data_IF_367923883413
#
_entry.id   IF_367923883413
#
_cell.length_a   1.000
_cell.length_b   1.000
_cell.length_c   1.000
_cell.angle_alpha   90.00
_cell.angle_beta   90.00
_cell.angle_gamma   90.00
#
_symmetry.space_group_name_H-M   'P 1'
#
loop_
_entity.id
_entity.type
_entity.pdbx_description
1 polymer ?
#
# COMPACT_ATOMS: atom_id res chain seq x y z
N UNK A 1 26.33 -6.24 5.51
CA UNK A 1 25.26 -5.63 6.19
C UNK A 1 25.05 -4.90 7.90
N UNK A 2 24.20 -3.98 7.95
CA UNK A 2 23.99 -3.35 8.62
C UNK A 2 23.09 -3.86 9.79
N UNK A 3 23.61 -4.08 11.41
CA UNK A 3 22.88 -4.79 12.18
C UNK A 3 21.75 -4.66 12.64
N UNK A 4 21.00 -3.82 12.47
CA UNK A 4 19.97 -3.67 12.74
C UNK A 4 18.91 -2.51 12.93
N UNK A 5 17.42 -2.00 11.92
CA UNK A 5 17.21 -0.99 11.54
C UNK A 5 15.60 -0.96 12.20
N UNK A 6 15.19 0.01 13.04
CA UNK A 6 13.80 0.27 13.61
C UNK A 6 12.92 0.55 12.74
N UNK A 7 11.67 0.19 12.71
CA UNK A 7 10.47 0.77 11.56
C UNK A 7 9.28 1.33 12.63
N UNK A 8 9.45 2.60 12.13
CA UNK A 8 8.32 2.99 13.43
C UNK A 8 7.42 3.94 12.52
N UNK A 9 6.37 4.76 13.43
CA UNK A 9 5.31 5.21 12.96
C UNK A 9 5.63 6.95 13.63
N UNK A 10 5.73 7.42 13.20
CA UNK A 10 6.05 8.79 13.64
C UNK A 10 6.88 10.10 12.62
N UNK A 11 6.09 10.90 12.14
CA UNK A 11 7.26 11.89 11.28
C UNK A 11 7.65 13.17 11.74
N UNK A 12 7.81 13.05 13.34
CA UNK A 12 8.24 14.58 14.35
C UNK A 12 9.85 14.34 14.91
N UNK A 13 10.85 15.06 14.50
CA UNK A 13 11.86 15.50 14.86
C UNK A 13 12.15 15.25 16.31
N UNK A 14 11.19 15.25 17.11
CA UNK A 14 11.18 15.13 18.47
C UNK A 14 11.28 13.46 18.88
N UNK A 15 9.79 13.07 18.50
CA UNK A 15 10.16 11.42 18.29
C UNK A 15 10.95 10.46 17.98
N UNK A 16 11.69 11.31 16.89
CA UNK A 16 12.40 10.24 15.90
C UNK A 16 13.94 10.75 17.56
N UNK A 17 14.21 11.52 17.55
CA UNK A 17 15.32 11.98 18.97
C UNK A 17 14.86 10.98 20.48
N UNK A 18 13.72 11.12 20.38
CA UNK A 18 13.34 10.13 21.72
C UNK A 18 13.63 8.75 21.27
N UNK A 19 12.95 8.56 19.71
CA UNK A 19 13.35 7.02 19.99
C UNK A 19 15.17 6.64 19.52
N UNK A 20 15.60 7.48 18.94
CA UNK A 20 17.48 7.42 18.89
C UNK A 20 17.93 7.79 20.27
N UNK A 21 17.41 8.68 21.71
CA UNK A 21 17.68 8.51 22.78
C UNK A 21 17.74 6.83 23.40
N UNK A 22 16.10 6.05 23.25
CA UNK A 22 15.91 4.70 23.64
C UNK A 22 16.48 3.74 22.82
N UNK A 23 17.19 4.29 21.95
CA UNK A 23 17.88 2.68 20.79
C UNK A 23 18.95 3.26 20.29
N UNK A 24 19.65 4.03 20.71
CA UNK A 24 21.06 4.28 20.44
C UNK A 24 21.42 4.53 19.09
N UNK A 25 22.37 3.81 18.63
CA UNK A 25 23.20 3.73 17.10
C UNK A 25 21.92 3.43 16.07
N UNK A 26 21.16 2.92 16.52
CA UNK A 26 20.32 1.89 15.59
C UNK A 26 19.70 3.04 14.39
N UNK A 27 19.59 2.25 12.71
CA UNK A 27 19.02 3.22 12.24
C UNK A 27 17.73 3.23 12.39
N UNK A 28 16.90 4.59 12.30
CA UNK A 28 15.28 4.84 12.47
C UNK A 28 14.72 4.96 11.05
N UNK A 29 13.91 3.95 10.74
CA UNK A 29 13.38 4.19 9.26
C UNK A 29 11.31 4.41 9.47
N UNK A 30 11.20 5.55 9.00
CA UNK A 30 9.33 5.84 9.15
C UNK A 30 8.96 5.63 7.90
N UNK A 31 8.00 4.77 7.90
CA UNK A 31 6.68 4.42 6.85
C UNK A 31 6.11 5.45 5.97
N UNK A 32 6.49 5.83 5.07
CA UNK A 32 6.27 7.28 4.16
C UNK A 32 6.05 6.88 2.34
N UNK A 33 5.49 7.54 2.20
CA UNK A 33 5.42 7.94 0.28
C UNK A 33 6.17 8.47 0.05
N UNK A 34 6.83 9.40 0.80
CA UNK A 34 7.92 10.50 0.70
C UNK A 34 9.16 10.06 0.28
N UNK A 35 10.23 10.59 -0.36
CA UNK A 35 11.92 9.57 -0.64
C UNK A 35 12.38 10.83 -0.24
N UNK A 36 12.96 10.64 0.99
CA UNK A 36 13.72 11.26 1.75
C UNK A 36 14.68 10.13 2.78
N UNK A 37 15.42 10.57 3.16
CA UNK A 37 16.52 9.79 4.35
C UNK A 37 15.93 9.88 5.76
N UNK A 38 15.80 8.20 5.96
CA UNK A 38 15.01 7.63 7.28
C UNK A 38 13.54 7.75 6.50
N UNK A 39 13.65 7.78 5.45
CA UNK A 39 11.84 7.42 4.53
C UNK A 39 11.87 5.96 4.48
N UNK A 40 11.00 4.92 4.78
CA UNK A 40 10.60 3.58 4.18
C UNK A 40 9.28 3.59 3.17
N UNK A 41 9.23 3.44 2.19
CA UNK A 41 8.24 3.74 1.18
C UNK A 41 7.55 2.24 1.17
N UNK A 42 6.14 1.60 1.10
CA UNK A 42 5.68 0.74 0.74
C UNK A 42 5.86 0.94 -0.84
N UNK A 43 6.73 -0.70 -1.16
CA UNK A 43 6.90 -0.48 -2.30
C UNK A 43 7.54 -2.17 -2.17
N UNK A 44 7.69 -2.76 -3.39
CA UNK A 44 8.00 -4.29 -3.30
C UNK A 44 10.01 -4.19 -3.23
N UNK A 45 10.39 -3.06 -4.11
CA UNK A 45 11.75 -2.68 -3.98
C UNK A 45 12.07 -2.40 -3.04
N UNK A 46 11.74 -1.59 -2.40
CA UNK A 46 11.96 -0.86 -1.11
C UNK A 46 12.22 -1.64 0.42
N UNK A 47 10.53 -2.48 0.11
CA UNK A 47 11.09 -3.58 1.27
C UNK A 47 12.22 -4.66 0.89
N UNK A 48 12.17 -5.03 -0.29
CA UNK A 48 13.14 -5.75 -0.50
C UNK A 48 14.78 -5.56 0.22
N UNK A 49 15.11 -4.26 -0.31
CA UNK A 49 16.03 -3.07 -0.54
C UNK A 49 16.48 -3.23 0.67
N UNK A 50 15.36 -3.08 2.05
CA UNK A 50 15.29 -2.60 3.47
C UNK A 50 15.92 -4.01 3.80
N UNK A 51 15.17 -5.35 4.01
CA UNK A 51 15.57 -6.75 4.37
C UNK A 51 16.80 -7.25 4.16
N UNK A 52 17.88 -6.95 2.38
CA UNK A 52 18.95 -7.26 2.09
C UNK A 52 20.19 -6.31 2.87
N UNK A 53 19.74 -4.89 3.38
CA UNK A 53 20.55 -3.66 3.95
C UNK A 53 21.01 -4.25 5.59
N UNK A 54 19.96 -4.99 6.02
CA UNK A 54 19.51 -5.00 7.40
C UNK A 54 19.85 -6.44 8.06
N UNK A 55 20.63 -7.32 8.91
CA UNK A 55 20.28 -8.59 9.79
C UNK A 55 18.97 -8.69 10.17
N UNK A 56 18.75 -7.76 11.00
CA UNK A 56 17.35 -7.22 11.69
C UNK A 56 16.62 -6.22 11.64
N UNK A 57 15.18 -6.55 11.26
CA UNK A 57 13.78 -5.01 11.34
C UNK A 57 13.31 -5.34 12.36
N UNK A 58 13.30 -4.10 13.48
CA UNK A 58 12.02 -4.32 14.64
C UNK A 58 11.51 -3.41 14.18
N UNK A 59 9.95 -3.95 14.16
CA UNK A 59 8.61 -3.00 14.29
C UNK A 59 8.17 -2.92 15.38
N UNK A 60 7.43 -1.45 14.68
CA UNK A 60 7.55 -0.57 16.50
C UNK A 60 5.77 -0.74 16.02
N UNK A 61 4.80 -1.41 16.94
CA UNK A 61 3.36 -1.26 16.37
C UNK A 61 2.48 -0.60 17.35
N UNK A 62 1.60 0.41 17.05
CA UNK A 62 0.86 0.13 15.82
C UNK A 62 1.19 0.49 14.32
N UNK A 63 1.49 -0.06 13.40
CA UNK A 63 2.03 0.23 12.21
C UNK A 63 0.95 1.09 11.42
N UNK A 64 1.07 2.16 10.37
CA UNK A 64 0.84 2.97 9.54
C UNK A 64 1.69 3.37 8.82
N UNK A 65 0.75 3.62 7.38
CA UNK A 65 1.75 4.17 6.18
C UNK A 65 1.82 5.96 6.23
N UNK A 66 1.63 5.96 7.59
CA UNK A 66 1.50 7.64 8.18
C UNK A 66 0.59 8.90 6.57
N UNK A 67 -0.20 8.27 6.10
CA UNK A 67 -0.75 9.07 5.04
C UNK A 67 -2.14 9.68 5.70
N UNK A 68 -2.49 10.85 5.19
CA UNK A 68 -3.84 11.66 5.88
C UNK A 68 -4.67 11.07 6.10
N UNK A 69 -5.34 10.19 4.99
CA UNK A 69 -6.46 9.88 4.80
C UNK A 69 -6.38 7.69 4.98
N UNK A 70 -6.66 7.68 6.12
CA UNK A 70 -6.74 5.86 5.97
C UNK A 70 -7.98 5.22 6.39
N UNK A 71 -8.35 4.71 5.21
CA UNK A 71 -9.35 4.12 4.62
C UNK A 71 -9.53 2.56 5.32
N UNK A 72 -10.57 1.61 5.95
CA UNK A 72 -10.56 0.57 6.10
C UNK A 72 -10.58 0.52 7.44
N UNK A 73 -10.64 -1.56 8.36
CA UNK A 73 -10.13 -1.41 9.25
C UNK A 73 -8.80 -1.58 9.69
N UNK A 74 -8.45 -0.52 11.09
CA UNK A 74 -7.26 -0.32 11.97
C UNK A 74 -6.01 -1.57 11.76
N UNK A 75 -6.76 -3.03 12.31
CA UNK A 75 -6.32 -4.11 12.28
C UNK A 75 -5.96 -4.71 11.21
N UNK A 76 -7.21 -4.29 10.18
CA UNK A 76 -6.19 -5.02 8.45
C UNK A 76 -5.69 -4.09 7.81
N UNK A 77 -5.32 -3.04 8.10
CA UNK A 77 -4.39 -2.15 7.64
C UNK A 77 -2.75 -2.37 8.40
N UNK A 78 -3.09 -2.81 9.47
CA UNK A 78 -1.38 -3.38 10.33
C UNK A 78 -1.22 -4.64 9.79
N UNK A 79 -2.40 -5.74 10.24
CA UNK A 79 -2.00 -7.23 9.24
C UNK A 79 -1.53 -7.10 7.51
N UNK A 80 -1.92 -6.03 7.28
CA UNK A 80 -1.63 -6.01 6.11
C UNK A 80 0.07 -5.79 5.69
N UNK A 81 0.23 -4.24 6.45
CA UNK A 81 1.48 -4.00 6.56
C UNK A 81 2.73 -5.28 7.05
N UNK A 82 2.67 -6.21 8.45
CA UNK A 82 3.08 -6.71 8.89
C UNK A 82 3.35 -7.78 8.00
N UNK A 83 2.43 -8.64 6.91
CA UNK A 83 2.75 -9.50 6.57
C UNK A 83 3.79 -9.31 5.05
N UNK A 84 3.76 -8.06 4.55
CA UNK A 84 4.66 -7.47 3.72
C UNK A 84 6.07 -7.17 4.57
N UNK A 85 6.14 -7.07 5.93
CA UNK A 85 6.98 -6.86 6.09
C UNK A 85 8.11 -8.57 6.17
N UNK A 86 6.96 -9.45 6.88
CA UNK A 86 7.55 -10.83 7.32
C UNK A 86 7.27 -11.37 5.45
N UNK A 87 7.22 -11.27 4.68
CA UNK A 87 7.15 -11.78 3.59
C UNK A 87 8.36 -11.72 3.44
N UNK A 88 9.17 -10.03 3.17
CA UNK A 88 10.20 -9.54 2.67
C UNK A 88 11.42 -10.22 3.60
N UNK A 89 11.11 -10.05 5.03
CA UNK A 89 11.99 -10.38 6.06
C UNK A 89 12.57 -12.20 5.51
N UNK A 90 11.31 -12.83 5.61
CA UNK A 90 11.42 -14.14 4.88
C UNK A 90 12.24 -14.59 3.80
N UNK A 91 11.85 -13.66 2.55
CA UNK A 91 12.69 -14.10 1.46
C UNK A 91 14.06 -13.67 1.50
N UNK A 92 14.82 -12.47 2.08
CA UNK A 92 16.46 -12.57 2.57
C UNK A 92 16.97 -12.90 3.66
N UNK A 93 16.23 -13.71 4.43
CA UNK A 93 16.59 -14.29 5.67
C UNK A 93 16.79 -13.38 6.96
N UNK A 94 16.06 -11.92 6.68
CA UNK A 94 16.68 -10.60 7.35
C UNK A 94 15.55 -11.11 9.29
N UNK A 95 16.09 -10.98 10.02
CA UNK A 95 15.56 -11.27 11.68
C UNK A 95 14.34 -10.06 11.90
N UNK A 96 12.87 -10.50 11.49
CA UNK A 96 11.84 -9.81 12.48
C UNK A 96 11.65 -10.10 13.51
N UNK A 97 11.41 -8.37 14.19
CA UNK A 97 10.84 -8.80 15.55
C UNK A 97 9.78 -7.27 15.51
N UNK A 98 8.86 -7.70 16.37
CA UNK A 98 7.92 -7.32 16.57
C UNK A 98 8.02 -6.35 17.96
N UNK A 99 7.62 -5.27 18.44
CA UNK A 99 7.41 -5.18 19.67
C UNK A 99 6.17 -3.75 19.70
N UNK A 100 5.81 -3.95 20.84
CA UNK A 100 4.06 -2.89 20.86
C UNK A 100 5.11 -1.74 21.98
N UNK A 101 4.80 -0.69 21.76
CA UNK A 101 4.92 0.12 22.19
C UNK A 101 3.54 1.25 22.38
N UNK A 102 3.29 2.24 23.84
CA UNK A 102 2.66 2.83 24.27
C UNK A 102 2.69 3.92 23.16
N UNK A 103 1.75 4.08 22.78
CA UNK A 103 0.79 5.19 21.91
C UNK A 103 1.61 6.26 21.82
N UNK A 104 2.72 6.90 20.99
CA UNK A 104 2.91 8.08 20.34
C UNK A 104 1.78 8.60 19.93
N UNK A 105 1.33 10.03 19.79
CA UNK A 105 0.30 10.47 19.29
C UNK A 105 0.69 10.39 17.83
N UNK A 106 0.22 9.80 16.84
CA UNK A 106 0.36 10.02 15.17
C UNK A 106 -0.27 11.11 14.52
N UNK A 107 1.15 11.81 14.16
CA UNK A 107 1.31 12.91 13.46
C UNK A 107 1.22 12.70 11.91
N UNK A 108 -0.14 13.21 11.40
CA UNK A 108 -0.37 13.34 10.19
C UNK A 108 0.59 13.62 9.31
N UNK A 109 0.93 13.29 8.31
CA UNK A 109 1.26 13.69 7.14
C UNK A 109 0.65 14.93 6.87
N UNK A 110 1.04 16.06 6.36
CA UNK A 110 0.21 17.12 5.86
C UNK A 110 0.27 17.26 4.64
N UNK A 111 0.64 16.20 3.65
CA UNK A 111 0.59 16.07 2.30
C UNK A 111 -1.05 14.89 2.82
N UNK A 112 -1.69 15.43 1.41
CA UNK A 112 -2.90 14.94 1.07
C UNK A 112 -2.55 13.65 0.59
N UNK A 113 -2.63 12.42 0.92
CA UNK A 113 -2.18 10.89 0.66
C UNK A 113 -3.29 10.01 1.63
N UNK A 114 -3.32 8.97 0.85
CA UNK A 114 -4.35 8.33 0.69
C UNK A 114 -3.96 6.45 0.91
N UNK A 115 -4.11 6.29 2.15
CA UNK A 115 -4.02 4.48 2.06
C UNK A 115 -5.47 4.02 2.48
N UNK A 116 -5.71 2.29 1.77
CA UNK A 116 -6.91 2.36 1.82
C UNK A 116 -6.67 0.66 1.66
N UNK A 117 -7.12 -0.10 2.63
CA UNK A 117 -6.68 -1.65 3.02
C UNK A 117 -8.28 -2.30 3.10
N UNK A 118 -8.23 -3.50 2.22
CA UNK A 118 -9.47 -3.99 2.50
C UNK A 118 -8.84 -5.67 2.56
N UNK A 119 -9.80 -6.88 3.42
CA UNK A 119 -9.31 -7.88 3.09
C UNK A 119 -11.00 -8.56 3.02
N UNK A 120 -10.90 -10.08 2.46
CA UNK A 120 -11.80 -10.83 2.79
C UNK A 120 -11.68 -12.61 3.05
N UNK A 121 -12.15 -13.04 2.90
CA UNK A 121 -12.22 -14.50 2.92
C UNK A 121 -12.77 -14.73 1.24
N UNK A 122 -11.08 -15.54 0.95
CA UNK A 122 -11.69 -16.06 -0.37
C UNK A 122 -11.23 -17.34 -0.62
N UNK A 123 -12.81 -18.14 -1.32
CA UNK A 123 -12.83 -19.47 -1.01
C UNK A 123 -12.01 -20.12 -2.44
N UNK A 124 -11.61 -19.66 -3.38
CA UNK A 124 -10.24 -19.99 -4.02
C UNK A 124 -9.38 -19.57 -3.93
N UNK A 125 -8.11 -20.64 -4.55
CA UNK A 125 -6.59 -20.66 -4.47
C UNK A 125 -6.34 -19.45 -4.93
N UNK A 126 -6.66 -18.22 -5.88
CA UNK A 126 -6.32 -17.69 -6.77
C UNK A 126 -5.50 -16.87 -6.91
N UNK A 127 -4.39 -17.36 -7.59
CA UNK A 127 -3.16 -16.51 -8.14
C UNK A 127 -3.29 -15.08 -7.47
N UNK A 128 -2.39 -14.05 -7.28
CA UNK A 128 -2.49 -12.37 -6.90
C UNK A 128 -2.86 -12.15 -8.07
N UNK A 129 -2.39 -12.77 -9.33
CA UNK A 129 -2.19 -11.35 -10.55
C UNK A 129 -3.63 -12.09 -10.98
N UNK A 130 -4.63 -12.92 -10.80
CA UNK A 130 -5.20 -13.47 -11.12
C UNK A 130 -6.57 -12.84 -10.73
N UNK A 131 -6.20 -12.17 -9.36
CA UNK A 131 -7.14 -11.77 -8.56
C UNK A 131 -7.18 -9.97 -9.12
N UNK A 132 -5.77 -9.57 -9.20
CA UNK A 132 -6.20 -8.03 -9.76
C UNK A 132 -6.71 -8.15 -11.41
N UNK A 133 -6.41 -9.04 -12.25
CA UNK A 133 -7.08 -9.67 -13.31
C UNK A 133 -8.79 -9.27 -13.08
N UNK A 134 -8.95 -10.20 -12.18
CA UNK A 134 -10.69 -9.87 -12.09
C UNK A 134 -11.17 -8.73 -11.32
N UNK A 135 -10.52 -7.91 -10.45
CA UNK A 135 -10.81 -6.66 -10.16
C UNK A 135 -10.81 -5.61 -11.27
N UNK A 136 -9.80 -5.80 -12.73
CA UNK A 136 -9.93 -5.31 -14.06
C UNK A 136 -11.22 -5.93 -14.72
N UNK A 137 -11.71 -7.31 -14.72
CA UNK A 137 -12.47 -7.40 -15.36
C UNK A 137 -14.26 -7.09 -14.47
N UNK A 138 -14.06 -6.73 -13.22
CA UNK A 138 -15.19 -6.42 -12.33
C UNK A 138 -15.96 -4.84 -12.58
N UNK A 139 -14.41 -3.95 -12.46
CA UNK A 139 -14.48 -2.84 -12.52
C UNK A 139 -15.71 -2.42 -13.80
N UNK A 140 -15.22 -2.33 -14.97
CA UNK A 140 -16.39 -2.26 -16.08
C UNK A 140 -17.63 -2.73 -15.62
N UNK A 141 -17.65 -4.01 -15.67
CA UNK A 141 -18.97 -4.19 -14.93
C UNK A 141 -19.89 -3.57 -13.87
N UNK A 142 -19.55 -3.61 -13.20
CA UNK A 142 -20.15 -3.11 -11.94
C UNK A 142 -20.18 -1.84 -12.04
N UNK A 143 -19.43 -0.86 -12.66
CA UNK A 143 -19.67 0.72 -13.24
C UNK A 143 -20.89 0.75 -14.64
N UNK A 144 -21.66 -0.42 -15.46
CA UNK A 144 -22.05 -0.75 -16.39
C UNK A 144 -21.62 0.30 -17.18
N UNK A 145 -19.79 -0.05 -17.42
CA UNK A 145 -19.42 0.41 -18.58
C UNK A 145 -18.77 1.77 -18.85
N UNK A 146 -19.16 2.36 -17.34
CA UNK A 146 -18.64 3.81 -17.10
C UNK A 146 -17.28 4.10 -16.93
N UNK A 147 -16.48 3.28 -16.59
CA UNK A 147 -15.18 2.80 -16.33
C UNK A 147 -14.93 1.87 -17.37
N UNK A 148 -14.20 2.07 -18.50
CA UNK A 148 -13.34 0.77 -19.11
C UNK A 148 -12.07 0.54 -18.60
N UNK A 149 -11.68 -0.67 -18.78
CA UNK A 149 -10.60 -1.22 -18.28
C UNK A 149 -9.43 -1.67 -19.55
N UNK A 150 -8.26 -0.87 -20.51
CA UNK A 150 -7.94 -0.67 -21.39
C UNK A 150 -6.34 -1.71 -20.48
N UNK A 151 -5.99 -2.79 -21.24
CA UNK A 151 -4.52 -3.22 -20.91
C UNK A 151 -3.68 -2.70 -22.34
N UNK A 152 -3.11 -2.32 -22.00
CA UNK A 152 -1.83 -1.83 -22.97
C UNK A 152 -0.40 -3.37 -22.35
N UNK A 153 0.82 -3.40 -23.68
CA UNK A 153 1.49 -4.02 -23.20
C UNK A 153 2.00 -3.76 -22.19
N UNK A 154 2.38 -2.65 -21.48
CA UNK A 154 3.53 -2.37 -20.63
C UNK A 154 2.55 -1.36 -19.33
N UNK A 155 0.92 -1.12 -19.63
CA UNK A 155 0.47 -0.30 -18.83
C UNK A 155 -1.10 -0.71 -18.90
N UNK A 156 -1.97 -0.53 -17.50
CA UNK A 156 -3.41 -0.72 -17.49
C UNK A 156 -4.14 0.72 -17.38
N UNK A 157 -4.78 1.09 -18.19
CA UNK A 157 -5.75 2.56 -18.17
C UNK A 157 -7.28 2.08 -17.68
N UNK A 158 -7.24 3.03 -16.21
CA UNK A 158 -8.89 3.00 -16.61
C UNK A 158 -9.30 4.73 -17.07
N UNK A 159 -10.70 3.71 -18.08
CA UNK A 159 -10.38 4.95 -18.77
C UNK A 159 -12.15 5.43 -18.45
N UNK A 160 -12.32 6.86 -18.84
CA UNK A 160 -13.95 7.55 -18.78
C UNK A 160 -14.17 7.12 -20.04
N UNK A 161 -15.12 5.96 -20.13
CA UNK A 161 -15.90 5.55 -21.49
C UNK A 161 -16.31 6.37 -22.66
N UNK A 162 -16.86 7.50 -22.26
CA UNK A 162 -17.26 8.18 -23.39
C UNK A 162 -16.47 9.25 -23.42
N UNK A 163 -15.67 9.74 -22.63
CA UNK A 163 -14.36 10.66 -23.21
C UNK A 163 -13.45 9.93 -23.49
N UNK A 164 -12.63 8.57 -23.23
CA UNK A 164 -11.41 7.89 -23.80
C UNK A 164 -10.35 8.32 -23.06
N UNK A 165 -10.51 9.26 -21.84
CA UNK A 165 -9.69 9.80 -21.66
C UNK A 165 -9.26 8.79 -20.28
N UNK A 166 -7.59 8.44 -19.51
CA UNK A 166 -7.73 7.88 -18.62
C UNK A 166 -7.69 8.31 -17.50
N UNK A 167 -8.63 7.61 -16.62
CA UNK A 167 -8.57 8.31 -14.76
C UNK A 167 -7.49 8.22 -14.01
N UNK A 168 -6.99 7.02 -14.77
CA UNK A 168 -5.90 6.49 -13.69
C UNK A 168 -4.95 5.59 -14.97
N UNK A 169 -3.51 5.56 -14.65
CA UNK A 169 -2.92 4.73 -15.41
C UNK A 169 -1.60 3.87 -14.52
N UNK A 170 -2.28 2.42 -14.64
CA UNK A 170 -1.73 1.76 -13.67
C UNK A 170 -0.43 0.80 -14.79
N UNK A 171 1.36 0.74 -13.79
CA UNK A 171 2.09 -0.27 -14.69
C UNK A 171 2.30 -1.14 -13.63
N UNK A 172 2.38 -2.78 -13.74
CA UNK A 172 2.39 -3.81 -13.15
C UNK A 172 4.08 -3.62 -12.54
N UNK A 173 4.76 -3.81 -11.44
CA UNK A 173 6.22 -4.02 -10.93
C UNK A 173 6.04 -5.09 -11.50
N UNK A 174 7.06 -5.27 -12.29
CA UNK A 174 7.88 -6.64 -12.46
C UNK A 174 8.95 -7.09 -11.27
N UNK A 175 8.13 -7.90 -10.60
CA UNK A 175 8.80 -8.99 -9.55
C UNK A 175 8.68 -10.68 -10.14
N UNK A 176 9.76 -11.07 -10.05
CA UNK A 176 9.86 -12.32 -11.09
C UNK A 176 9.17 -13.65 -9.67
N UNK A 177 7.72 -14.36 -10.37
CA UNK A 177 7.55 -15.23 -9.70
C UNK A 177 6.90 -14.99 -8.16
N UNK A 178 6.46 -13.87 -7.44
CA UNK A 178 5.91 -13.38 -6.08
C UNK A 178 4.63 -14.12 -6.50
N UNK A 179 4.69 -15.54 -5.44
CA UNK A 179 3.25 -15.77 -5.47
C UNK A 179 2.29 -15.45 -4.63
N UNK A 180 2.79 -14.66 -3.56
CA UNK A 180 2.04 -14.02 -2.38
C UNK A 180 1.44 -12.60 -2.84
N UNK A 181 1.67 -11.62 -3.94
CA UNK A 181 1.35 -10.35 -4.47
C UNK A 181 1.64 -9.94 -5.22
N UNK A 182 0.49 -9.30 -6.04
CA UNK A 182 0.58 -8.42 -7.20
C UNK A 182 0.35 -6.71 -6.86
N UNK A 183 1.71 -6.00 -7.87
CA UNK A 183 1.48 -4.70 -7.51
C UNK A 183 1.56 -3.99 -8.67
N UNK A 184 1.09 -2.53 -8.49
CA UNK A 184 0.59 -2.11 -9.61
C UNK A 184 1.31 -0.81 -9.01
N UNK A 185 1.61 0.07 -9.59
CA UNK A 185 2.20 1.70 -9.37
C UNK A 185 1.34 2.49 -10.34
N UNK A 186 0.45 3.31 -9.79
CA UNK A 186 -0.24 4.49 -10.27
C UNK A 186 0.53 5.73 -10.90
N UNK A 187 0.95 4.92 -11.98
CA UNK A 187 1.66 5.85 -13.06
C UNK A 187 1.55 7.34 -13.49
N UNK A 188 -0.18 7.78 -13.50
CA UNK A 188 -0.88 8.60 -14.15
C UNK A 188 -2.18 8.69 -14.08
N UNK A 189 -2.52 9.55 -15.32
CA UNK A 189 -4.01 9.89 -14.89
C UNK A 189 -4.95 10.85 -14.77
N UNK A 190 -5.56 11.66 -14.86
CA UNK A 190 -6.38 12.67 -14.64
C UNK A 190 -6.71 12.54 -13.25
N UNK A 191 -6.65 11.62 -12.23
CA UNK A 191 -7.26 11.24 -11.20
C UNK A 191 -6.16 11.51 -10.21
N UNK A 192 -4.59 11.63 -10.55
CA UNK A 192 -3.52 11.38 -9.87
C UNK A 192 -2.99 12.50 -9.79
N UNK A 193 -2.39 12.97 -8.77
CA UNK A 193 -1.47 14.30 -8.92
C UNK A 193 0.20 14.06 -9.17
N UNK A 194 0.52 14.58 -10.74
CA UNK A 194 1.72 14.16 -11.34
C UNK A 194 2.85 14.82 -11.32
N UNK A 195 2.69 15.97 -10.15
CA UNK A 195 3.49 17.19 -9.81
C UNK A 195 4.15 16.59 -8.42
N UNK A 196 3.57 15.27 -7.94
CA UNK A 196 4.56 14.74 -6.58
C UNK A 196 5.14 13.52 -7.27
N UNK A 197 6.54 13.35 -6.78
CA UNK A 197 6.79 12.02 -6.95
C UNK A 197 6.65 11.20 -6.58
N UNK A 198 5.00 10.84 -5.99
CA UNK A 198 4.81 9.75 -5.08
C UNK A 198 4.01 8.96 -6.00
N UNK A 199 4.46 7.65 -6.28
CA UNK A 199 3.76 6.68 -7.14
C UNK A 199 2.96 5.38 -6.20
N UNK A 200 1.65 6.14 -5.78
CA UNK A 200 0.99 5.40 -5.49
C UNK A 200 0.95 3.78 -5.88
N UNK A 201 0.50 2.83 -5.06
CA UNK A 201 0.06 1.16 -5.56
C UNK A 201 -1.22 0.76 -5.27
N UNK A 202 -1.43 0.29 -6.34
CA UNK A 202 -2.74 -0.79 -6.40
C UNK A 202 -1.76 -2.17 -5.54
N UNK A 203 -2.07 -3.04 -4.68
CA UNK A 203 -2.04 -4.40 -4.32
C UNK A 203 -3.00 -5.30 -4.10
N UNK A 204 -2.27 -6.56 -4.25
CA UNK A 204 -3.85 -7.65 -4.41
C UNK A 204 -2.52 -8.53 -4.15
N UNK A 205 -3.28 -9.10 -2.70
CA UNK A 205 -2.18 -9.88 -1.98
C UNK A 205 -2.93 -10.99 -1.22
N UNK A 206 -2.47 -12.56 -1.28
CA UNK A 206 -2.82 -13.11 -0.51
C UNK A 206 -2.22 -13.52 0.71
N UNK A 207 -2.61 -13.74 1.80
CA UNK A 207 -2.22 -13.57 3.17
C UNK A 207 -1.22 -15.30 3.35
N UNK A 208 -0.04 -14.98 4.06
CA UNK A 208 1.11 -16.13 4.24
C UNK A 208 0.32 -16.64 5.59
N UNK A 209 -0.17 -16.02 6.44
CA UNK A 209 -0.09 -16.27 7.82
C UNK A 209 -1.53 -16.49 8.22
N UNK A 210 -2.72 -16.48 7.31
CA UNK A 210 -4.26 -16.89 7.90
C UNK A 210 -4.39 -17.34 6.63
N UNK A 211 -4.79 -18.70 5.96
CA UNK A 211 -5.15 -19.25 4.86
C UNK A 211 -6.47 -18.60 4.52
N UNK A 212 -6.88 -18.61 3.24
CA UNK A 212 -7.60 -17.75 2.24
C UNK A 212 -7.90 -16.64 2.57
N UNK A 213 -7.26 -16.07 3.45
CA UNK A 213 -7.57 -14.09 3.41
C UNK A 213 -6.52 -13.75 2.31
N UNK A 214 -7.29 -12.80 1.48
CA UNK A 214 -6.84 -12.14 0.70
C UNK A 214 -6.89 -10.19 0.88
N UNK A 215 -6.25 -9.48 0.81
CA UNK A 215 -5.67 -7.92 0.90
C UNK A 215 -6.31 -7.55 -0.53
N UNK A 216 -6.82 -6.08 -0.52
CA UNK A 216 -6.50 -5.31 -1.52
C UNK A 216 -6.34 -3.63 -1.14
N UNK A 217 -5.00 -3.15 -1.55
CA UNK A 217 -4.86 -2.19 -0.77
C UNK A 217 -4.47 -0.87 -1.79
N UNK A 218 -4.66 0.01 -1.63
CA UNK A 218 -4.43 1.44 -2.26
C UNK A 218 -3.19 1.67 -0.96
N UNK A 219 -2.25 1.96 -1.50
CA UNK A 219 -0.67 2.86 -0.45
C UNK A 219 -0.84 4.15 -1.46
N UNK A 220 -0.21 4.97 -0.66
CA UNK A 220 0.38 6.18 -0.63
C UNK A 220 -0.17 7.20 -1.90
N UNK A 221 -1.24 6.91 -2.07
CA UNK A 221 -2.10 7.45 -3.48
C UNK A 221 -2.37 8.89 -2.70
N UNK A 222 -2.08 9.87 -4.45
CA UNK A 222 -2.47 11.14 -4.09
C UNK A 222 -3.19 11.52 -5.09
N UNK A 223 -4.75 11.97 -4.91
CA UNK A 223 -5.24 12.69 -5.73
C UNK A 223 -5.03 13.96 -6.24
N UNK A 224 -5.15 14.27 -7.53
CA UNK A 224 -5.40 15.06 -8.07
C UNK A 224 -6.23 16.50 -7.85
N UNK A 225 -7.57 16.09 -7.61
CA UNK A 225 -8.45 16.82 -6.84
C UNK A 225 -8.33 17.06 -5.19
N UNK A 226 -9.21 18.77 -5.64
CA UNK A 226 -9.09 19.25 -3.92
C UNK A 226 -9.39 18.61 -2.95
N UNK A 227 -8.69 18.71 -1.83
CA UNK A 227 -8.66 17.43 -1.03
C UNK A 227 -10.08 17.62 -0.15
N UNK A 228 -11.21 18.22 -0.26
CA UNK A 228 -12.56 18.46 0.43
C UNK A 228 -13.19 17.42 -0.44
N UNK A 229 -13.30 17.80 -1.89
CA UNK A 229 -14.06 17.25 -3.01
C UNK A 229 -13.65 15.88 -3.12
N UNK A 230 -12.47 15.14 -2.87
CA UNK A 230 -11.67 14.00 -3.12
C UNK A 230 -12.37 13.12 -1.75
N UNK A 231 -12.52 13.95 -0.81
CA UNK A 231 -13.10 12.89 0.40
C UNK A 231 -14.28 12.54 0.55
N UNK A 232 -15.31 13.52 -0.15
CA UNK A 232 -16.56 13.34 -0.18
C UNK A 232 -17.30 12.36 -1.71
N UNK A 233 -16.73 12.39 -2.54
CA UNK A 233 -16.28 11.92 -4.03
C UNK A 233 -15.54 10.58 -4.16
N UNK A 234 -14.35 10.20 -4.29
CA UNK A 234 -13.48 9.23 -4.16
C UNK A 234 -13.44 8.64 -3.40
N UNK A 235 -13.54 9.24 -2.10
CA UNK A 235 -13.34 8.29 -1.03
C UNK A 235 -14.26 7.27 -0.40
N UNK A 236 -15.74 7.94 -0.55
CA UNK A 236 -17.24 7.28 -0.80
C UNK A 236 -17.16 6.63 -1.98
N UNK A 237 -17.12 6.84 -3.24
CA UNK A 237 -17.22 5.44 -4.36
C UNK A 237 -15.96 4.31 -4.04
N UNK A 238 -15.18 4.67 -3.48
CA UNK A 238 -14.13 3.78 -3.60
C UNK A 238 -14.64 2.89 -2.58
N UNK A 239 -14.91 3.04 -1.43
CA UNK A 239 -15.50 2.05 -0.31
C UNK A 239 -16.78 1.50 -0.88
N UNK A 240 -18.07 1.86 -2.02
CA UNK A 240 -18.69 1.39 -2.55
C UNK A 240 -18.01 0.48 -3.43
N UNK A 241 -17.06 0.97 -4.07
CA UNK A 241 -16.44 -0.08 -5.47
C UNK A 241 -15.75 -0.74 -4.29
N UNK A 242 -14.90 -0.76 -3.49
CA UNK A 242 -14.68 -1.99 -2.82
C UNK A 242 -14.84 -3.30 -1.92
N UNK A 243 -16.47 -2.41 -1.39
CA UNK A 243 -17.57 -3.80 -0.83
C UNK A 243 -17.93 -4.50 -1.97
N UNK A 244 -18.48 -4.18 -2.83
CA UNK A 244 -19.36 -4.67 -3.82
C UNK A 244 -17.75 -5.72 -4.99
N UNK A 245 -16.96 -4.96 -5.00
CA UNK A 245 -15.61 -6.13 -5.49
C UNK A 245 -15.67 -7.72 -4.12
N UNK A 246 -15.73 -7.04 -3.09
CA UNK A 246 -15.64 -8.50 -2.06
C UNK A 246 -16.80 -8.92 -2.07
N UNK A 247 -18.08 -8.64 -2.02
CA UNK A 247 -19.16 -9.25 -2.68
C UNK A 247 -18.77 -10.61 -4.14
N UNK A 248 -18.26 -9.74 -4.81
CA UNK A 248 -18.23 -10.65 -6.23
C UNK A 248 -17.31 -11.66 -6.01
N UNK A 249 -16.36 -11.47 -4.60
CA UNK A 249 -14.96 -12.41 -4.65
C UNK A 249 -15.62 -13.45 -4.18
N UNK A 250 -16.49 -13.23 -2.46
CA UNK A 250 -16.82 -13.61 -1.60
C UNK A 250 -17.79 -14.83 -1.89
#
# INVERSE_FOLDING_TARGET
>A
MKKEAIIYNSHEATARDLQRKKYGHTDLLHISGALKKGQLRISPTALNRVCEQYDKLTLLTPLSTGDELQQGNHVIREAFLLELFTYYADKNACKLTIKRQASIKQVKDTKKSVTSVQAWQEASDVHPDELAASYFRFLPLFTKKLIRVRNLEEQIEFQLAFLRLPLLTLRREKHHDDACFSSYVISGGLLTNRKQRTLGRLWFMRSNQKEGMVYTAITHYKPSLPWWMYRFTQATLHKMVMWQFKRYRS
#
